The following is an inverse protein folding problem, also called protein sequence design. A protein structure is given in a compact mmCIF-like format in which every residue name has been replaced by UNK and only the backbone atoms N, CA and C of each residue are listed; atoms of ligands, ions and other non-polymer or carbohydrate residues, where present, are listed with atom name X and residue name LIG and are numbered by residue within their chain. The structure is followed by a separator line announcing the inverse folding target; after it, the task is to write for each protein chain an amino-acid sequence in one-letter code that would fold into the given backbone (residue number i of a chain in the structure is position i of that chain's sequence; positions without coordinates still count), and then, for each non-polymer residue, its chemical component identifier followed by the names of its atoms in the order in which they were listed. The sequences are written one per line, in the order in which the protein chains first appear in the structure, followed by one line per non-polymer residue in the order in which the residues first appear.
data_IF_784356303995
#
_entry.id   IF_784356303995
#
_cell.length_a   1.000
_cell.length_b   1.000
_cell.length_c   1.000
_cell.angle_alpha   90.00
_cell.angle_beta   90.00
_cell.angle_gamma   90.00
#
_symmetry.space_group_name_H-M   'P 1'
#
loop_
_entity.id
_entity.type
_entity.pdbx_description
1 polymer ?
#
# COMPACT_ATOMS: atom_id res chain seq x y z
N UNK A 1 27.73 -17.29 -18.23
CA UNK A 1 27.60 -16.31 -17.87
C UNK A 1 26.03 -15.88 -17.94
N UNK A 2 25.78 -16.12 -16.64
CA UNK A 2 23.93 -16.47 -16.39
C UNK A 2 22.99 -15.11 -16.68
N UNK A 3 22.30 -14.32 -17.69
CA UNK A 3 21.93 -12.98 -17.39
C UNK A 3 20.30 -13.19 -16.95
N UNK A 4 20.71 -12.58 -15.62
CA UNK A 4 19.33 -12.38 -15.18
C UNK A 4 18.59 -11.42 -15.83
N UNK A 5 17.40 -12.08 -16.62
CA UNK A 5 16.31 -11.31 -17.09
C UNK A 5 15.92 -10.28 -16.31
N UNK A 6 15.44 -8.93 -16.64
CA UNK A 6 14.84 -7.92 -15.69
C UNK A 6 13.54 -8.45 -16.03
N UNK A 7 12.96 -8.87 -15.39
CA UNK A 7 11.39 -9.01 -15.61
C UNK A 7 10.66 -7.61 -15.81
N UNK A 8 10.94 -6.77 -17.06
CA UNK A 8 9.98 -5.28 -16.73
C UNK A 8 8.61 -5.93 -17.21
N UNK A 9 7.58 -5.61 -16.72
CA UNK A 9 6.12 -5.66 -16.19
C UNK A 9 6.18 -4.54 -16.26
N UNK A 10 5.66 -3.86 -17.34
CA UNK A 10 4.64 -2.58 -18.06
C UNK A 10 3.46 -2.93 -17.25
N UNK A 11 3.56 -1.70 -15.95
CA UNK A 11 2.25 -1.82 -15.40
C UNK A 11 1.00 -0.08 -15.95
N UNK A 12 0.39 -0.14 -16.36
CA UNK A 12 0.16 0.77 -17.39
C UNK A 12 -0.83 1.96 -16.93
N UNK A 13 -0.68 2.45 -15.13
CA UNK A 13 -0.78 3.25 -14.75
C UNK A 13 0.23 4.60 -14.44
N UNK A 14 -0.14 5.42 -13.80
CA UNK A 14 0.72 6.39 -13.51
C UNK A 14 1.70 6.35 -12.74
N UNK A 15 2.86 5.94 -12.45
CA UNK A 15 4.11 5.32 -11.96
C UNK A 15 4.14 6.72 -11.02
N UNK A 16 3.39 6.42 -9.73
CA UNK A 16 3.93 7.58 -8.63
C UNK A 16 5.55 6.57 -8.31
N UNK A 17 6.90 7.47 -9.09
CA UNK A 17 7.70 7.08 -8.33
C UNK A 17 8.09 7.16 -6.75
N UNK A 18 7.59 6.08 -5.72
CA UNK A 18 7.91 5.86 -4.62
C UNK A 18 9.64 6.07 -4.15
N UNK A 19 9.84 7.34 -3.53
CA UNK A 19 11.19 7.59 -3.68
C UNK A 19 12.05 6.29 -2.72
N UNK A 20 11.95 5.32 -2.81
CA UNK A 20 12.64 4.50 -1.62
C UNK A 20 12.93 2.86 -2.08
N UNK A 21 12.77 2.59 -3.86
CA UNK A 21 13.96 1.33 -4.36
C UNK A 21 12.86 0.35 -3.97
N UNK A 22 11.69 0.23 -2.69
CA UNK A 22 10.84 -0.59 -2.60
C UNK A 22 9.91 -0.92 -3.93
N UNK A 23 10.04 -2.35 -4.49
CA UNK A 23 9.00 -2.66 -5.69
C UNK A 23 7.38 -2.38 -5.09
N UNK A 24 6.69 -1.79 -5.60
CA UNK A 24 5.06 -1.13 -5.12
C UNK A 24 4.73 -2.83 -4.98
N UNK A 25 3.73 -2.89 -4.25
CA UNK A 25 3.12 -4.02 -3.91
C UNK A 25 2.32 -4.50 -4.54
N UNK A 26 2.23 -5.43 -4.84
CA UNK A 26 1.32 -6.34 -5.96
C UNK A 26 -0.02 -6.16 -5.12
N UNK A 27 -1.08 -6.84 -6.16
CA UNK A 27 -2.39 -6.23 -5.47
C UNK A 27 -3.00 -7.44 -4.58
N UNK A 28 -3.34 -7.17 -3.62
CA UNK A 28 -3.90 -7.26 -1.79
C UNK A 28 -5.13 -7.85 -2.17
N UNK A 29 -6.07 -7.79 -2.94
CA UNK A 29 -7.39 -8.02 -2.79
C UNK A 29 -7.79 -9.12 -3.87
N UNK A 30 -7.11 -9.03 -4.68
CA UNK A 30 -7.35 -9.81 -6.15
C UNK A 30 -7.93 -9.43 -6.81
N UNK A 31 -8.13 -8.44 -6.75
CA UNK A 31 -9.39 -7.57 -7.63
C UNK A 31 -8.69 -7.17 -9.55
N UNK A 32 -7.27 -7.55 -9.30
CA UNK A 32 -6.57 -6.60 -10.57
C UNK A 32 -5.83 -5.13 -9.98
N UNK A 33 -6.33 -4.77 -9.42
CA UNK A 33 -5.66 -3.58 -8.81
C UNK A 33 -4.65 -3.47 -7.99
N UNK A 34 -3.63 -2.82 -7.73
CA UNK A 34 -2.43 -2.65 -6.79
C UNK A 34 -2.38 -0.90 -6.16
N UNK A 35 -1.96 -1.43 -4.97
CA UNK A 35 -2.43 -0.49 -3.58
C UNK A 35 -1.61 1.01 -4.49
N UNK A 36 -2.08 2.18 -3.80
CA UNK A 36 -1.79 3.82 -4.40
C UNK A 36 -1.46 3.94 -2.89
N UNK A 37 -0.16 5.14 -3.61
CA UNK A 37 0.52 5.88 -2.48
C UNK A 37 -0.06 7.62 -2.94
N UNK A 38 -1.21 7.88 -2.39
CA UNK A 38 -1.57 9.40 -2.80
C UNK A 38 -0.99 10.04 -2.56
N UNK A 39 -0.27 10.35 -1.40
CA UNK A 39 0.86 11.30 -1.00
C UNK A 39 1.94 11.08 -0.99
N UNK A 40 2.52 10.45 -1.18
CA UNK A 40 3.95 9.89 -1.74
C UNK A 40 4.68 10.13 -0.43
N UNK A 41 4.23 9.54 0.27
CA UNK A 41 5.68 9.03 1.90
C UNK A 41 6.05 8.11 1.85
N UNK A 42 5.76 6.97 0.94
CA UNK A 42 6.39 5.70 1.16
C UNK A 42 5.34 4.69 1.55
N UNK A 43 4.27 4.59 2.24
CA UNK A 43 3.16 4.10 2.79
C UNK A 43 2.00 3.84 1.75
N UNK A 44 1.20 2.68 1.50
CA UNK A 44 0.09 2.54 0.62
C UNK A 44 -0.94 2.43 1.20
N UNK A 45 -1.81 3.72 1.12
CA UNK A 45 -3.02 3.58 2.06
C UNK A 45 -4.44 3.33 0.77
N UNK A 46 -4.49 4.02 0.27
CA UNK A 46 -5.31 3.08 -1.32
C UNK A 46 -4.69 1.69 -1.53
N UNK A 47 -5.63 0.68 -0.59
CA UNK A 47 -5.07 -0.51 -0.31
C UNK A 47 -5.91 -1.56 -1.34
N UNK A 48 -6.99 -0.96 -1.90
CA UNK A 48 -8.07 -1.41 -2.83
C UNK A 48 -7.57 -0.96 -4.24
N UNK A 49 -6.88 0.15 -4.04
CA UNK A 49 -6.36 0.52 -5.78
C UNK A 49 -7.10 1.75 -6.73
N UNK A 50 -8.22 1.85 -6.26
CA UNK A 50 -9.50 2.42 -6.43
C UNK A 50 -9.16 3.58 -6.92
N UNK A 51 -7.65 4.46 -6.54
CA UNK A 51 -7.35 5.85 -6.82
C UNK A 51 -7.98 7.15 -5.61
N UNK A 52 -8.61 6.14 -4.49
CA UNK A 52 -8.83 7.34 -3.39
C UNK A 52 -8.60 6.42 -1.85
N UNK A 53 -8.01 7.09 -1.05
CA UNK A 53 -8.30 6.74 0.52
C UNK A 53 -9.25 7.12 1.06
N UNK A 54 -10.04 6.08 1.48
CA UNK A 54 -10.95 6.14 2.69
C UNK A 54 -11.15 4.61 3.09
N UNK A 55 -12.35 4.60 3.84
CA UNK A 55 -12.64 3.16 4.93
C UNK A 55 -13.09 2.34 4.18
N UNK A 56 -13.12 2.28 3.03
CA UNK A 56 -12.94 1.01 2.34
C UNK A 56 -11.64 0.75 2.04
N UNK A 57 -10.48 0.88 2.21
CA UNK A 57 -9.43 0.64 2.28
C UNK A 57 -8.96 0.25 3.61
N UNK A 58 -9.49 0.73 4.39
CA UNK A 58 -9.59 0.43 6.02
C UNK A 58 -9.91 -1.11 5.96
N UNK A 59 -10.99 -1.56 5.60
CA UNK A 59 -11.57 -2.85 5.42
C UNK A 59 -10.93 -3.83 4.44
N UNK A 60 -10.52 -3.30 3.10
CA UNK A 60 -9.76 -4.12 2.43
C UNK A 60 -8.48 -4.48 3.64
N UNK A 61 -7.84 -3.52 3.87
CA UNK A 61 -6.54 -3.77 5.01
C UNK A 61 -6.88 -4.91 6.07
N UNK A 62 -8.20 -4.79 6.69
CA UNK A 62 -8.13 -5.91 7.54
C UNK A 62 -8.82 -7.16 6.93
N UNK A 63 -9.52 -7.00 6.03
CA UNK A 63 -9.92 -8.54 5.52
C UNK A 63 -8.42 -9.42 4.90
N UNK A 64 -7.75 -8.90 3.94
CA UNK A 64 -6.94 -9.05 3.30
C UNK A 64 -5.09 -9.31 4.63
N UNK A 65 -5.52 -9.31 5.60
CA UNK A 65 -4.50 -8.66 6.71
C UNK A 65 -3.30 -9.94 6.88
N UNK A 66 -3.84 -11.66 6.96
CA UNK A 66 -3.39 -12.24 6.75
C UNK A 66 -2.80 -12.73 5.66
N UNK A 67 -3.32 -12.12 4.31
CA UNK A 67 -2.40 -12.30 3.25
C UNK A 67 -1.44 -11.52 3.33
N UNK A 68 -1.29 -10.22 3.44
CA UNK A 68 -0.07 -9.15 3.69
C UNK A 68 0.76 -9.07 4.51
N UNK A 69 1.20 -9.66 5.92
CA UNK A 69 1.55 -10.64 6.83
C UNK A 69 2.46 -11.25 6.31
N UNK A 70 2.75 -11.51 5.93
CA UNK A 70 3.70 -12.60 5.31
C UNK A 70 4.46 -12.07 3.92
N UNK A 71 4.11 -11.14 3.46
CA UNK A 71 4.78 -10.68 2.24
C UNK A 71 6.10 -9.99 2.67
N UNK A 72 6.94 -9.82 1.67
CA UNK A 72 8.03 -9.15 2.23
C UNK A 72 7.90 -7.35 1.75
N UNK A 73 6.19 -7.28 1.49
CA UNK A 73 5.69 -6.24 0.88
C UNK A 73 5.21 -5.39 2.16
N UNK A 74 5.53 -6.35 3.77
CA UNK A 74 5.24 -5.52 5.19
C UNK A 74 5.64 -3.96 5.39
N UNK A 75 6.39 -3.23 4.67
CA UNK A 75 7.28 -1.72 5.20
C UNK A 75 6.36 -1.16 4.10
N UNK A 76 5.28 -1.33 3.17
CA UNK A 76 4.81 -0.48 2.24
C UNK A 76 3.49 -0.39 3.29
N UNK A 77 2.55 -1.31 4.43
CA UNK A 77 1.70 -1.61 4.71
C UNK A 77 2.22 -0.97 6.43
N UNK A 78 3.44 -0.60 7.21
CA UNK A 78 3.73 -0.14 8.34
C UNK A 78 3.38 1.20 8.60
N UNK A 79 1.96 0.91 9.15
CA UNK A 79 1.56 3.07 9.48
C UNK A 79 1.96 3.28 10.39
N UNK A 80 2.06 2.14 11.45
CA UNK A 80 2.89 2.76 13.49
C UNK A 80 4.31 2.93 12.94
N UNK A 81 4.65 2.88 12.00
CA UNK A 81 6.41 2.45 11.77
C UNK A 81 6.98 1.50 12.53
N UNK A 82 6.61 0.58 13.47
CA UNK A 82 6.61 -0.70 13.94
C UNK A 82 7.89 -1.76 13.41
N UNK A 83 7.63 -1.75 12.45
CA UNK A 83 8.20 -2.75 11.45
C UNK A 83 7.34 -3.87 11.40
N UNK A 84 6.33 -4.38 11.96
CA UNK A 84 5.46 -5.48 11.49
C UNK A 84 4.18 -4.89 10.80
N UNK A 85 3.59 -5.72 10.15
CA UNK A 85 1.67 -5.65 9.49
C UNK A 85 0.98 -5.96 10.83
N UNK A 86 0.25 -5.52 11.53
CA UNK A 86 -0.64 -6.29 12.17
C UNK A 86 -2.22 -5.05 12.36
N UNK A 87 -2.47 -5.55 13.68
CA UNK A 87 -3.74 -4.62 13.59
C UNK A 87 -3.73 -3.21 14.32
N UNK A 88 -2.62 -2.67 14.82
CA UNK A 88 -2.21 -1.40 14.85
C UNK A 88 -2.18 -0.76 14.14
N UNK A 89 -1.57 -1.52 12.97
CA UNK A 89 -1.21 -0.59 11.42
C UNK A 89 -2.75 -0.39 10.94
N UNK A 90 -3.97 -1.45 10.96
CA UNK A 90 -5.11 -0.96 10.49
C UNK A 90 -5.52 0.24 11.11
N UNK A 91 -5.47 0.44 12.46
CA UNK A 91 -5.72 1.55 13.09
C UNK A 91 -5.04 2.67 13.04
N UNK A 92 -3.82 2.96 12.74
CA UNK A 92 -3.20 3.62 12.45
C UNK A 92 -3.64 4.28 11.02
N UNK A 93 -3.97 3.42 9.63
CA UNK A 93 -4.29 3.55 8.49
C UNK A 93 -6.09 4.55 8.79
N UNK A 94 -6.98 4.08 9.59
CA UNK A 94 -8.34 4.75 10.37
C UNK A 94 -7.98 6.12 11.07
N UNK A 95 -6.83 6.39 11.90
CA UNK A 95 -6.26 7.61 11.96
C UNK A 95 -6.36 8.83 10.93
N UNK A 96 -5.17 8.07 9.74
CA UNK A 96 -4.72 8.58 9.20
C UNK A 96 -6.11 9.72 8.08
N UNK A 97 -6.75 8.46 7.44
CA UNK A 97 -8.28 8.81 6.98
C UNK A 97 -8.69 10.25 7.63
N UNK A 98 -8.92 10.19 9.28
CA UNK A 98 -9.13 11.47 9.53
C UNK A 98 -8.46 12.45 9.99
N UNK A 99 -7.10 12.30 9.43
CA UNK A 99 -6.11 13.30 9.39
C UNK A 99 -6.26 14.39 7.89
N UNK A 100 -6.42 13.55 6.98
CA UNK A 100 -6.44 14.15 5.73
C UNK A 100 -7.98 14.81 5.46
N UNK A 101 -8.92 14.57 6.34
CA UNK A 101 -9.97 15.27 5.87
C UNK A 101 -10.16 16.59 7.35
N UNK A 102 -9.01 16.41 8.12
CA UNK A 102 -8.76 17.82 8.74
C UNK A 102 -7.99 19.03 8.46
N UNK A 103 -7.29 18.36 7.65
CA UNK A 103 -5.85 19.41 6.95
C UNK A 103 -6.04 19.74 5.88
N UNK A 104 -7.05 19.70 4.77
CA UNK A 104 -6.71 20.34 3.24
C UNK A 104 -7.66 21.33 3.48
N UNK A 105 -6.93 22.09 4.05
CA UNK A 105 -7.20 23.84 2.86
C UNK A 105 -5.92 24.46 2.68
#
# INVERSE_FOLDING_TARGET
ANEVRANVTSFGGPTVLAPLGYAPPGDVTGDGESPGDPDADGLYEDVNGDGTFDVVDVQAAFANRRSIEPRDDGPAFDFDEDGNFDIVDVQALFVEERTVDAGTS
#
